data_IF_688928549950
#
_entry.id   IF_688928549950
#
_cell.length_a   1.000
_cell.length_b   1.000
_cell.length_c   1.000
_cell.angle_alpha   90.00
_cell.angle_beta   90.00
_cell.angle_gamma   90.00
#
_symmetry.space_group_name_H-M   'P 1'
#
loop_
_entity.id
_entity.type
_entity.pdbx_description
1 polymer ?
#
# COMPACT_ATOMS: atom_id res chain seq x y z
N UNK A 1 -14.72 -1.58 -6.39
CA UNK A 1 -15.95 -1.06 -5.18
C UNK A 1 -15.52 -1.23 -3.73
N UNK A 2 -14.10 -1.95 -3.31
CA UNK A 2 -14.15 -2.37 -1.83
C UNK A 2 -14.00 -0.95 -0.97
N UNK A 3 -13.48 0.07 -1.71
CA UNK A 3 -12.82 1.24 -0.81
C UNK A 3 -14.05 1.84 0.04
N UNK A 4 -15.37 1.99 -0.72
CA UNK A 4 -15.97 2.63 0.11
C UNK A 4 -16.59 2.29 1.53
N UNK A 5 -16.85 0.11 1.76
CA UNK A 5 -16.95 -0.69 2.77
C UNK A 5 -15.54 -0.70 3.69
N UNK A 6 -14.69 -0.67 2.79
CA UNK A 6 -13.54 -0.46 4.16
C UNK A 6 -13.49 0.82 4.46
N UNK A 7 -13.78 2.62 4.07
CA UNK A 7 -13.95 3.49 4.73
C UNK A 7 -14.89 3.59 5.49
N UNK A 8 -15.76 3.29 5.26
CA UNK A 8 -17.10 2.89 6.49
C UNK A 8 -16.95 2.26 7.36
N UNK A 9 -15.98 1.01 7.10
CA UNK A 9 -16.16 0.18 8.47
C UNK A 9 -15.09 0.58 9.14
N UNK A 10 -13.66 1.53 8.94
CA UNK A 10 -12.40 2.14 9.01
C UNK A 10 -12.96 3.60 10.00
N UNK A 11 -13.92 4.03 9.71
CA UNK A 11 -14.68 5.37 10.02
C UNK A 11 -15.32 4.99 11.49
N UNK A 12 -15.78 3.69 11.68
CA UNK A 12 -16.66 3.08 12.92
C UNK A 12 -15.51 2.64 14.49
N UNK A 13 -14.36 2.73 13.61
CA UNK A 13 -13.04 2.52 14.98
C UNK A 13 -12.12 3.48 14.81
N UNK A 14 -12.65 4.89 14.38
CA UNK A 14 -11.88 5.80 14.69
C UNK A 14 -10.23 6.21 13.93
N UNK A 15 -10.48 5.17 13.06
CA UNK A 15 -9.12 5.02 12.42
C UNK A 15 -9.13 6.56 11.00
N UNK A 16 -10.37 5.99 10.45
CA UNK A 16 -10.75 7.08 9.37
C UNK A 16 -11.82 8.03 9.93
N UNK A 17 -11.96 9.51 8.78
CA UNK A 17 -12.86 10.15 9.04
C UNK A 17 -14.43 9.35 8.85
N UNK A 18 -15.48 10.43 9.48
CA UNK A 18 -16.77 9.58 9.26
C UNK A 18 -17.13 10.08 7.84
N UNK A 19 -17.84 8.71 7.10
CA UNK A 19 -18.43 9.20 5.96
C UNK A 19 -19.90 9.38 5.70
N UNK A 20 -19.60 10.28 5.06
CA UNK A 20 -20.94 11.42 4.72
C UNK A 20 -21.63 11.12 3.63
N UNK A 21 -21.03 10.49 2.46
CA UNK A 21 -21.62 9.98 1.01
C UNK A 21 -21.18 8.89 0.12
N UNK A 22 -21.73 7.99 -0.63
CA UNK A 22 -20.88 8.00 -1.56
C UNK A 22 -21.23 8.12 -2.72
N UNK A 23 -20.12 8.25 -4.05
CA UNK A 23 -21.07 8.48 -5.34
C UNK A 23 -19.80 8.10 -6.37
N UNK A 24 -20.41 7.31 -7.12
CA UNK A 24 -20.34 6.69 -8.67
C UNK A 24 -18.43 6.82 -8.84
N UNK A 25 -17.84 7.94 -8.25
CA UNK A 25 -16.44 8.43 -8.52
C UNK A 25 -16.12 9.18 -7.40
N UNK A 26 -16.42 8.54 -6.16
CA UNK A 26 -15.69 8.88 -4.92
C UNK A 26 -16.57 9.02 -4.13
N UNK A 27 -15.95 9.65 -2.33
CA UNK A 27 -16.37 9.65 -1.08
C UNK A 27 -16.85 10.66 -0.66
N UNK A 28 -18.02 11.11 0.07
CA UNK A 28 -17.48 12.76 0.81
C UNK A 28 -17.62 12.18 1.91
N UNK A 29 -16.40 12.99 2.92
CA UNK A 29 -15.62 12.63 4.51
C UNK A 29 -15.84 13.46 5.15
N UNK A 30 -15.58 13.85 6.20
CA UNK A 30 -15.83 14.87 7.53
C UNK A 30 -14.61 15.06 7.41
N UNK A 31 -14.23 16.87 7.12
CA UNK A 31 -12.74 17.28 7.51
C UNK A 31 -12.40 17.16 8.92
N UNK A 32 -11.51 16.91 8.72
CA UNK A 32 -10.90 16.85 10.25
C UNK A 32 -8.99 17.88 9.63
N UNK A 33 -9.36 18.94 10.84
CA UNK A 33 -8.09 19.95 10.97
C UNK A 33 -6.95 18.94 11.41
N UNK A 34 -5.51 19.11 10.46
CA UNK A 34 -4.76 18.34 10.78
C UNK A 34 -3.37 19.07 10.17
N UNK A 35 -2.13 18.38 10.61
CA UNK A 35 -1.22 18.62 9.65
C UNK A 35 -0.86 17.06 9.56
N UNK A 36 0.18 17.18 8.37
CA UNK A 36 0.56 15.60 8.20
C UNK A 36 1.82 15.77 8.76
N UNK A 37 2.79 14.74 9.69
CA UNK A 37 3.66 13.92 9.79
C UNK A 37 4.90 14.38 8.84
N UNK A 38 6.31 14.48 8.93
CA UNK A 38 7.08 14.60 8.62
C UNK A 38 8.20 12.68 8.65
N UNK A 39 8.63 12.73 7.93
CA UNK A 39 9.65 11.76 7.83
C UNK A 39 10.40 11.48 8.95
N UNK A 40 11.08 12.87 9.65
CA UNK A 40 12.12 13.29 10.72
C UNK A 40 11.14 12.81 11.62
N UNK A 41 9.73 13.58 11.70
CA UNK A 41 8.81 13.36 12.86
C UNK A 41 8.69 12.01 13.71
N UNK A 42 8.21 11.03 12.26
CA UNK A 42 7.99 9.56 12.52
C UNK A 42 9.14 8.82 13.14
N UNK A 43 10.38 9.41 13.45
CA UNK A 43 11.42 9.20 13.92
C UNK A 43 11.52 9.11 15.32
N UNK A 44 10.61 10.09 16.17
CA UNK A 44 10.11 10.50 17.21
C UNK A 44 9.52 9.23 18.19
N UNK A 45 10.25 8.99 19.05
CA UNK A 45 9.17 7.66 19.63
C UNK A 45 7.88 8.09 20.33
N UNK A 46 7.77 9.11 20.22
CA UNK A 46 5.93 9.67 20.64
C UNK A 46 4.84 9.25 19.91
N UNK A 47 5.62 9.90 18.64
CA UNK A 47 4.66 9.89 17.42
C UNK A 47 4.51 8.16 16.59
N UNK A 48 6.25 7.52 16.82
CA UNK A 48 5.93 5.89 16.62
C UNK A 48 5.16 5.34 17.28
N UNK A 49 5.11 5.70 18.64
CA UNK A 49 3.94 4.60 19.63
C UNK A 49 2.96 4.95 19.23
N UNK A 50 2.49 6.20 18.50
CA UNK A 50 0.97 6.95 18.04
C UNK A 50 0.48 6.30 17.07
N UNK A 51 1.24 6.36 15.82
CA UNK A 51 0.69 5.22 14.41
C UNK A 51 1.18 3.86 15.29
N UNK A 52 1.61 3.28 16.00
CA UNK A 52 2.37 1.53 15.83
C UNK A 52 0.93 1.11 16.77
N UNK A 53 -0.11 1.78 17.98
CA UNK A 53 -1.37 1.54 18.40
C UNK A 53 -2.38 1.86 17.33
N UNK A 54 -2.33 3.10 16.11
CA UNK A 54 -3.03 2.79 15.28
C UNK A 54 -3.05 1.74 14.35
N UNK A 55 -1.90 0.94 13.85
CA UNK A 55 -1.47 0.14 12.81
C UNK A 55 -1.93 -1.21 13.87
N UNK A 56 -1.94 -1.15 14.77
CA UNK A 56 -2.36 -2.54 15.62
C UNK A 56 -3.51 -2.59 15.52
N UNK A 57 -4.38 -1.62 15.38
CA UNK A 57 -5.93 -1.17 15.72
C UNK A 57 -6.35 -1.58 14.23
N UNK A 58 -5.71 -1.02 13.54
CA UNK A 58 -6.10 -1.10 11.90
C UNK A 58 -6.11 -2.73 11.28
N UNK A 59 -4.97 -3.94 11.83
CA UNK A 59 -4.54 -4.97 11.86
C UNK A 59 -5.40 -5.91 12.46
N UNK A 60 -5.90 -5.28 13.24
CA UNK A 60 -6.91 -5.96 14.42
C UNK A 60 -8.29 -6.08 13.45
N UNK A 61 -8.65 -5.47 12.58
CA UNK A 61 -9.80 -5.24 11.90
C UNK A 61 -10.58 -6.58 11.23
N UNK A 62 -11.43 -6.70 11.85
CA UNK A 62 -12.72 -8.00 10.63
C UNK A 62 -13.00 -6.91 9.49
N UNK A 63 -12.35 -7.20 8.36
CA UNK A 63 -12.70 -6.22 7.43
C UNK A 63 -13.82 -7.64 6.21
N UNK A 64 -14.81 -7.08 5.75
CA UNK A 64 -16.00 -7.51 5.13
C UNK A 64 -15.41 -7.39 3.68
N UNK A 65 -13.66 -8.21 3.49
CA UNK A 65 -13.64 -8.28 2.09
C UNK A 65 -12.73 -9.23 2.11
N UNK A 66 -12.79 -10.18 0.81
CA UNK A 66 -11.61 -10.83 0.54
C UNK A 66 -10.01 -10.94 1.32
N UNK A 67 -10.61 -12.48 2.01
CA UNK A 67 -8.81 -12.30 2.73
C UNK A 67 -7.54 -13.05 1.94
N UNK A 68 -8.01 -13.23 0.59
CA UNK A 68 -6.79 -13.73 -0.10
C UNK A 68 -5.89 -12.70 -0.24
N UNK A 69 -4.97 -12.82 -0.16
CA UNK A 69 -3.63 -11.70 -0.36
C UNK A 69 -3.10 -11.75 -1.83
N UNK A 70 -4.45 -11.34 -2.63
CA UNK A 70 -3.96 -11.51 -4.23
C UNK A 70 -3.28 -9.93 -4.51
N UNK A 71 -4.34 -9.10 -3.59
CA UNK A 71 -4.15 -7.78 -4.17
C UNK A 71 -2.73 -7.07 -4.47
N UNK A 72 -2.04 -7.51 -3.98
CA UNK A 72 -0.34 -6.83 -3.73
C UNK A 72 0.01 -7.59 -5.52
N UNK A 73 -0.25 -9.14 -5.57
CA UNK A 73 0.62 -9.75 -6.78
C UNK A 73 -0.28 -9.35 -7.88
N UNK A 74 -1.65 -8.87 -7.65
CA UNK A 74 -2.57 -8.83 -8.96
C UNK A 74 -1.84 -7.26 -9.64
N UNK A 75 -1.59 -6.33 -8.63
CA UNK A 75 -1.12 -4.84 -9.01
C UNK A 75 0.61 -5.07 -8.94
N UNK A 76 1.30 -5.74 -9.22
CA UNK A 76 2.61 -5.86 -9.95
C UNK A 76 2.39 -6.28 -11.13
N UNK A 77 1.24 -7.20 -11.08
CA UNK A 77 1.26 -7.80 -12.74
C UNK A 77 0.51 -7.08 -13.47
N UNK A 78 -0.21 -5.92 -13.11
CA UNK A 78 -0.80 -4.66 -13.77
C UNK A 78 0.46 -3.80 -14.15
N UNK A 79 1.19 -3.59 -13.22
CA UNK A 79 2.43 -2.57 -13.14
C UNK A 79 2.98 -3.09 -14.60
N UNK A 80 2.87 -4.45 -14.38
CA UNK A 80 4.53 -5.16 -14.81
C UNK A 80 3.82 -5.11 -16.73
N UNK A 81 2.47 -5.18 -16.92
CA UNK A 81 1.78 -5.02 -18.09
C UNK A 81 1.52 -3.50 -18.80
N UNK A 82 2.45 -2.73 -18.23
CA UNK A 82 2.24 -1.36 -18.24
C UNK A 82 3.11 -0.94 -19.69
N UNK A 83 2.57 0.14 -20.38
CA UNK A 83 3.83 0.89 -21.21
C UNK A 83 5.04 1.05 -20.84
N UNK A 84 6.45 0.70 -21.65
CA UNK A 84 7.99 0.56 -21.06
C UNK A 84 8.34 1.74 -20.32
N UNK A 85 7.71 3.22 -20.71
CA UNK A 85 7.90 4.00 -20.37
C UNK A 85 8.18 4.26 -18.89
N UNK A 86 7.20 4.29 -17.89
CA UNK A 86 6.72 4.01 -16.62
C UNK A 86 7.56 2.98 -15.20
N UNK A 87 7.95 2.21 -16.25
CA UNK A 87 8.36 0.84 -15.44
C UNK A 87 9.75 0.58 -14.54
N UNK A 88 10.96 1.62 -15.07
CA UNK A 88 11.94 1.68 -14.84
C UNK A 88 12.29 2.08 -13.35
N UNK A 89 11.52 2.64 -12.85
CA UNK A 89 11.61 3.52 -11.39
C UNK A 89 10.83 2.61 -10.21
N UNK A 90 9.46 1.96 -10.66
CA UNK A 90 8.68 1.54 -9.70
C UNK A 90 9.18 0.81 -9.20
N UNK A 91 9.75 -0.54 -10.29
CA UNK A 91 9.84 -2.17 -9.52
C UNK A 91 11.31 -1.82 -9.03
N UNK A 92 12.05 -1.06 -9.18
CA UNK A 92 13.51 -1.08 -8.42
C UNK A 92 12.71 -0.80 -6.73
N UNK A 93 12.22 0.37 -6.62
CA UNK A 93 11.48 0.60 -5.00
C UNK A 93 11.59 -0.95 -4.56
N UNK A 94 10.21 -1.31 -5.68
CA UNK A 94 9.55 -2.48 -4.54
C UNK A 94 10.36 -3.84 -4.73
N UNK A 95 11.21 -3.69 -5.35
CA UNK A 95 12.52 -5.36 -5.32
C UNK A 95 13.28 -4.93 -4.29
N UNK A 96 13.73 -3.72 -4.02
CA UNK A 96 14.35 -3.76 -2.68
C UNK A 96 13.96 -3.34 -1.14
N UNK A 97 12.75 -3.35 -1.01
CA UNK A 97 11.74 -3.69 0.02
C UNK A 97 10.84 -4.97 0.38
N UNK A 98 11.17 -5.62 -0.60
CA UNK A 98 10.29 -6.80 -0.18
C UNK A 98 11.50 -8.56 0.34
N UNK A 99 11.10 -8.73 1.41
CA UNK A 99 11.49 -9.70 2.16
C UNK A 99 11.81 -10.67 1.57
N UNK A 100 12.80 -11.48 1.68
CA UNK A 100 13.44 -12.29 1.03
C UNK A 100 12.74 -13.64 0.67
N UNK A 101 11.88 -13.67 1.63
CA UNK A 101 10.85 -15.11 1.54
C UNK A 101 9.66 -14.76 0.60
N UNK A 102 9.26 -13.96 0.76
CA UNK A 102 7.91 -14.02 -0.44
C UNK A 102 8.71 -14.01 -1.87
N UNK A 103 9.71 -13.23 -1.89
CA UNK A 103 10.55 -13.04 -3.37
C UNK A 103 10.44 -14.59 -3.78
N UNK A 104 11.06 -15.66 -3.14
CA UNK A 104 11.78 -16.59 -3.59
C UNK A 104 10.21 -17.74 -3.57
N UNK A 105 8.96 -17.35 -3.13
CA UNK A 105 7.80 -17.85 -3.03
C UNK A 105 7.07 -17.82 -4.05
N UNK A 106 7.46 -16.94 -4.79
CA UNK A 106 6.51 -16.23 -5.85
C UNK A 106 7.70 -16.18 -7.06
N UNK A 107 8.61 -16.66 -7.05
CA UNK A 107 9.71 -17.15 -8.45
C UNK A 107 9.91 -15.65 -8.68
N UNK A 108 10.03 -14.62 -8.66
CA UNK A 108 10.42 -13.09 -9.07
C UNK A 108 11.99 -13.53 -9.42
N UNK A 109 12.23 -13.77 -10.54
CA UNK A 109 13.45 -13.82 -10.90
C UNK A 109 14.23 -12.68 -11.03
N UNK A 110 15.35 -12.15 -10.17
CA UNK A 110 16.30 -11.38 -10.08
C UNK A 110 17.13 -11.64 -11.28
N UNK A 111 17.55 -12.51 -11.39
CA UNK A 111 18.15 -12.98 -12.79
C UNK A 111 17.32 -12.35 -13.89
N UNK A 112 16.38 -12.63 -13.95
CA UNK A 112 15.48 -12.40 -15.43
C UNK A 112 15.34 -10.91 -15.76
N UNK A 113 15.45 -9.98 -14.70
CA UNK A 113 15.17 -8.70 -14.50
C UNK A 113 17.04 -8.32 -14.94
N UNK A 114 17.99 -8.69 -14.48
CA UNK A 114 19.20 -8.72 -14.66
C UNK A 114 19.58 -8.81 -16.03
N UNK A 115 19.20 -10.02 -16.84
CA UNK A 115 20.18 -10.64 -17.86
C UNK A 115 19.09 -10.06 -19.11
N UNK A 116 18.00 -9.37 -18.93
CA UNK A 116 17.12 -8.41 -19.92
C UNK A 116 17.60 -6.63 -19.89
N UNK A 117 18.01 -6.52 -19.05
CA UNK A 117 18.11 -5.34 -18.67
C UNK A 117 19.59 -4.27 -18.25
N UNK A 118 20.69 -5.57 -17.96
CA UNK A 118 22.01 -5.47 -17.68
C UNK A 118 23.10 -4.57 -18.39
N UNK A 119 22.32 -4.44 -19.71
CA UNK A 119 22.97 -3.43 -20.62
C UNK A 119 22.38 -2.11 -20.89
N UNK A 120 21.93 -2.08 -20.30
CA UNK A 120 21.04 -0.31 -19.92
C UNK A 120 21.79 0.84 -19.01
N UNK A 121 22.63 -0.25 -18.25
CA UNK A 121 23.16 0.58 -16.97
C UNK A 121 24.60 0.10 -17.62
N UNK A 122 25.90 0.95 -18.83
CA UNK A 122 26.76 1.39 -19.40
C UNK A 122 26.54 2.79 -19.29
#
# INVERSE_FOLDING_TARGET
MAEPIITDRLSQVGISPKVLGVFNKGIIVEFIPNTIATVEELSSLELSKAVLRKLALFNSQKMPISKNPMLLIEKIEEAANMPMKEHILKINFILQNVPLEIAKKYKLRKEAVLKTYGHVIQ
#
